data_IF_328238754107
#
_entry.id   IF_328238754107
#
_cell.length_a   1.000
_cell.length_b   1.000
_cell.length_c   1.000
_cell.angle_alpha   90.00
_cell.angle_beta   90.00
_cell.angle_gamma   90.00
#
_symmetry.space_group_name_H-M   'P 1'
#
loop_
_entity.id
_entity.type
_entity.pdbx_description
1 polymer ?
#
# COMPACT_ATOMS: atom_id res chain seq x y z
N UNK A 1 17.86 42.04 -34.91
CA UNK A 1 18.09 40.72 -34.08
C UNK A 1 17.26 40.54 -32.92
N UNK A 2 15.74 40.87 -33.40
CA UNK A 2 14.64 40.28 -32.29
C UNK A 2 14.07 38.65 -32.65
N UNK A 3 14.10 38.39 -33.56
CA UNK A 3 13.52 36.95 -33.79
C UNK A 3 14.27 35.99 -33.63
N UNK A 4 16.18 36.35 -33.74
CA UNK A 4 16.99 34.91 -33.04
C UNK A 4 16.61 34.82 -31.29
N UNK A 5 16.01 35.79 -30.72
CA UNK A 5 15.74 35.34 -29.42
C UNK A 5 14.64 34.84 -29.11
N UNK A 6 13.61 34.45 -29.79
CA UNK A 6 12.57 33.45 -29.72
C UNK A 6 12.73 31.94 -29.61
N UNK A 7 14.00 31.67 -30.49
CA UNK A 7 13.93 30.32 -30.91
C UNK A 7 14.63 30.05 -29.69
N UNK A 8 15.57 30.73 -28.61
CA UNK A 8 16.25 30.39 -27.88
C UNK A 8 15.27 29.60 -26.69
N UNK A 9 14.12 30.83 -26.08
CA UNK A 9 13.32 30.14 -25.38
C UNK A 9 12.20 29.07 -25.16
N UNK A 10 12.22 28.84 -26.60
CA UNK A 10 11.12 27.43 -26.80
C UNK A 10 11.78 26.19 -26.75
N UNK A 11 13.06 26.28 -27.18
CA UNK A 11 13.80 25.12 -26.72
C UNK A 11 14.24 24.58 -25.54
N UNK A 12 14.34 25.26 -24.32
CA UNK A 12 14.28 25.08 -22.63
C UNK A 12 12.95 24.27 -22.22
N UNK A 13 11.65 24.76 -23.55
CA UNK A 13 10.49 24.15 -22.49
C UNK A 13 10.06 23.25 -22.79
N UNK A 14 11.06 22.20 -23.64
CA UNK A 14 10.56 21.14 -23.91
C UNK A 14 11.09 19.86 -22.85
N UNK A 15 12.01 19.78 -22.44
CA UNK A 15 12.70 19.17 -20.96
C UNK A 15 12.02 18.81 -19.71
N UNK A 16 11.08 19.78 -19.64
CA UNK A 16 10.09 19.30 -18.67
C UNK A 16 8.77 18.37 -18.74
N UNK A 17 9.72 16.83 -19.20
CA UNK A 17 9.40 15.63 -18.85
C UNK A 17 8.75 15.43 -17.42
N UNK A 18 8.08 16.16 -16.73
CA UNK A 18 7.21 15.34 -15.25
C UNK A 18 7.55 13.90 -15.67
N UNK A 19 8.11 13.51 -14.59
CA UNK A 19 8.05 12.21 -14.37
C UNK A 19 7.20 11.67 -13.86
N UNK A 20 5.79 11.43 -14.39
CA UNK A 20 4.59 10.99 -13.89
C UNK A 20 5.10 9.44 -13.42
N UNK A 21 5.59 9.83 -11.75
CA UNK A 21 6.27 8.46 -11.53
C UNK A 21 4.39 7.31 -11.56
N UNK A 22 4.99 5.81 -12.06
CA UNK A 22 3.70 4.91 -11.87
C UNK A 22 3.47 4.73 -10.44
N UNK A 23 2.04 4.70 -10.37
CA UNK A 23 1.50 4.37 -9.13
C UNK A 23 1.76 3.02 -8.08
N UNK A 24 2.32 3.27 -6.89
CA UNK A 24 2.37 1.99 -6.66
C UNK A 24 0.99 1.42 -6.18
N UNK A 25 0.82 0.41 -6.32
CA UNK A 25 -0.42 -0.41 -5.68
C UNK A 25 -0.12 -1.87 -5.11
N UNK A 26 -1.32 -1.54 -3.78
CA UNK A 26 -1.38 -3.14 -3.32
C UNK A 26 -1.24 -4.28 -4.18
N UNK A 27 -0.46 -5.18 -3.39
CA UNK A 27 -0.18 -6.32 -4.53
C UNK A 27 -0.71 -7.57 -3.70
N UNK A 28 -1.23 -7.19 -2.61
CA UNK A 28 -2.27 -8.35 -2.58
C UNK A 28 -3.43 -8.57 -3.36
N UNK A 29 -3.69 -9.69 -4.15
CA UNK A 29 -4.92 -9.61 -5.07
C UNK A 29 -6.08 -10.59 -4.88
N UNK A 30 -5.95 -11.13 -3.47
CA UNK A 30 -7.17 -11.68 -2.51
C UNK A 30 -8.38 -10.45 -2.08
N UNK A 31 -9.29 -10.83 -2.28
CA UNK A 31 -10.55 -10.55 -1.69
C UNK A 31 -10.66 -10.68 -0.07
N UNK A 32 -11.60 -10.08 0.98
CA UNK A 32 -11.55 -10.54 2.17
C UNK A 32 -11.98 -11.93 2.28
N UNK A 33 -13.29 -12.37 1.61
CA UNK A 33 -13.56 -13.71 1.22
C UNK A 33 -13.11 -14.83 1.39
N UNK A 34 -12.04 -14.46 0.27
CA UNK A 34 -11.04 -15.38 -0.42
C UNK A 34 -9.73 -15.52 0.93
N UNK A 35 -9.34 -14.75 1.72
CA UNK A 35 -8.67 -14.76 2.89
C UNK A 35 -9.35 -15.52 3.76
N UNK A 36 -10.58 -15.53 3.64
CA UNK A 36 -11.20 -16.02 5.20
C UNK A 36 -10.74 -17.36 4.50
N UNK A 37 -11.23 -18.09 3.26
CA UNK A 37 -11.37 -19.54 2.80
C UNK A 37 -9.74 -19.81 3.16
N UNK A 38 -8.93 -19.44 2.69
CA UNK A 38 -7.73 -19.56 2.57
C UNK A 38 -7.23 -20.09 3.96
N UNK A 39 -7.65 -19.60 5.38
CA UNK A 39 -7.49 -19.58 6.71
C UNK A 39 -7.52 -21.24 6.93
N UNK A 40 -6.65 -21.96 8.06
CA UNK A 40 -6.42 -22.69 9.22
C UNK A 40 -7.82 -23.03 9.57
N UNK A 41 -8.60 -22.29 9.68
CA UNK A 41 -10.27 -22.39 10.72
C UNK A 41 -11.65 -23.07 9.62
N UNK A 42 -12.07 -24.07 10.22
CA UNK A 42 -13.49 -24.00 9.27
C UNK A 42 -14.46 -22.71 9.36
N UNK A 43 -14.98 -22.70 8.29
CA UNK A 43 -15.98 -21.70 7.92
C UNK A 43 -17.01 -20.99 9.24
N UNK A 44 -17.61 -22.11 9.88
CA UNK A 44 -18.20 -21.57 11.27
C UNK A 44 -17.59 -21.51 12.38
N UNK A 45 -16.00 -21.41 12.23
CA UNK A 45 -14.99 -21.28 13.43
C UNK A 45 -15.49 -19.29 13.80
N UNK A 46 -15.50 -19.13 15.34
CA UNK A 46 -15.32 -17.88 15.71
C UNK A 46 -14.34 -17.04 14.87
N UNK A 47 -13.32 -17.51 14.94
CA UNK A 47 -12.17 -16.81 14.02
C UNK A 47 -12.37 -16.19 12.80
N UNK A 48 -13.32 -17.04 12.13
CA UNK A 48 -13.28 -16.41 10.82
C UNK A 48 -13.65 -15.27 10.47
N UNK A 49 -14.38 -14.36 12.17
CA UNK A 49 -14.76 -13.02 11.77
C UNK A 49 -13.95 -12.60 11.56
N UNK A 50 -12.86 -12.80 13.16
CA UNK A 50 -11.94 -12.13 13.69
C UNK A 50 -10.60 -12.32 12.33
N UNK A 51 -10.48 -12.74 11.61
CA UNK A 51 -9.67 -12.75 10.46
C UNK A 51 -10.46 -11.90 9.48
N UNK A 52 -11.53 -11.93 9.25
CA UNK A 52 -12.18 -10.79 8.24
C UNK A 52 -11.94 -9.23 8.64
N UNK A 53 -12.02 -8.84 9.73
CA UNK A 53 -11.90 -7.87 10.54
C UNK A 53 -10.10 -7.21 10.39
N UNK A 54 -8.99 -7.98 11.06
CA UNK A 54 -7.74 -8.51 10.60
C UNK A 54 -7.42 -7.77 9.06
N UNK A 55 -7.75 -8.89 8.54
CA UNK A 55 -7.61 -8.54 7.19
C UNK A 55 -8.47 -7.33 6.66
N UNK A 56 -9.30 -6.65 6.53
CA UNK A 56 -9.83 -5.25 6.32
C UNK A 56 -8.96 -4.26 6.95
N UNK A 57 -8.75 -4.26 8.34
CA UNK A 57 -7.88 -3.45 8.54
C UNK A 57 -6.26 -3.21 7.86
N UNK A 58 -5.47 -4.52 7.37
CA UNK A 58 -4.25 -4.45 7.52
C UNK A 58 -4.65 -3.74 5.76
N UNK A 59 -5.62 -3.92 4.98
CA UNK A 59 -6.26 -3.50 3.38
C UNK A 59 -6.51 -1.62 3.62
N UNK A 60 -7.04 -1.89 4.18
CA UNK A 60 -7.63 -0.57 4.98
C UNK A 60 -5.86 0.43 5.30
N UNK A 61 -5.23 0.33 6.14
CA UNK A 61 -3.94 0.87 6.28
C UNK A 61 -3.17 0.83 5.16
N UNK A 62 -2.93 -0.09 4.25
CA UNK A 62 -2.17 -0.24 2.92
C UNK A 62 -3.01 0.36 2.06
N UNK A 63 -4.00 0.68 1.77
CA UNK A 63 -4.44 1.86 1.30
C UNK A 63 -3.96 3.24 1.61
N UNK A 64 -4.14 3.20 2.53
CA UNK A 64 -3.91 4.49 3.19
C UNK A 64 -2.23 5.31 2.95
N UNK A 65 -1.55 4.12 3.02
CA UNK A 65 0.14 3.74 2.85
C UNK A 65 0.52 4.34 1.40
N UNK A 66 -0.03 3.41 0.76
CA UNK A 66 -0.13 3.86 -0.68
C UNK A 66 -0.31 5.02 -1.73
N UNK A 67 -1.36 5.31 -0.89
CA UNK A 67 -2.05 6.57 -1.53
C UNK A 67 -0.89 7.82 -0.90
N UNK A 68 -0.61 7.83 0.29
CA UNK A 68 0.35 9.14 0.75
C UNK A 68 1.87 8.86 -0.04
N UNK A 69 2.07 7.60 -0.28
CA UNK A 69 3.65 7.42 -1.16
C UNK A 69 3.03 7.98 -2.61
N UNK A 70 2.27 7.76 -2.94
CA UNK A 70 2.26 8.38 -4.27
C UNK A 70 1.75 9.62 -4.58
N UNK A 71 1.45 10.13 -3.60
CA UNK A 71 0.95 12.01 -3.33
C UNK A 71 2.83 12.12 -2.70
N UNK A 72 4.05 11.91 -2.18
CA UNK A 72 5.28 11.82 -2.23
C UNK A 72 5.02 12.61 -0.51
N UNK A 73 3.70 12.33 0.09
CA UNK A 73 3.41 12.75 1.60
C UNK A 73 4.04 11.89 2.45
N UNK A 74 4.39 11.77 3.72
CA UNK A 74 5.20 10.98 4.25
C UNK A 74 4.90 11.57 5.65
N UNK A 75 4.18 12.68 6.00
CA UNK A 75 2.88 13.01 7.06
C UNK A 75 1.73 11.82 7.22
N UNK A 76 2.31 11.72 8.45
CA UNK A 76 1.16 10.48 8.76
C UNK A 76 1.28 9.04 8.53
N UNK A 77 2.68 8.70 8.00
CA UNK A 77 2.93 7.57 7.69
C UNK A 77 3.39 6.64 8.38
N UNK A 78 3.95 7.25 9.69
CA UNK A 78 4.35 6.50 10.95
C UNK A 78 3.45 5.81 11.60
N UNK A 79 2.04 6.89 11.42
CA UNK A 79 0.64 5.73 12.46
C UNK A 79 0.35 4.95 11.56
N UNK A 80 0.06 5.00 10.17
CA UNK A 80 -0.60 3.82 9.40
C UNK A 80 0.20 2.29 9.20
N UNK A 81 1.86 2.38 9.50
CA UNK A 81 2.66 1.62 9.56
C UNK A 81 2.44 0.90 11.00
N UNK A 82 2.63 1.62 12.14
CA UNK A 82 2.34 1.45 13.35
C UNK A 82 0.87 0.40 13.45
N UNK A 83 0.04 0.94 12.89
CA UNK A 83 -1.48 0.11 12.88
C UNK A 83 -1.47 -1.44 11.52
N UNK A 84 -0.35 -0.87 10.81
CA UNK A 84 -0.40 -2.29 9.90
C UNK A 84 0.34 -3.41 11.16
N UNK A 85 1.29 -3.00 11.64
CA UNK A 85 2.32 -3.99 12.70
C UNK A 85 1.39 -4.58 13.49
N UNK A 86 0.29 -3.45 14.22
CA UNK A 86 -0.43 -4.24 15.20
C UNK A 86 -1.48 -4.81 14.52
N UNK A 87 -1.85 -5.06 13.64
CA UNK A 87 -3.25 -5.86 12.91
C UNK A 87 -2.06 -7.22 12.46
N UNK A 88 -1.00 -6.78 12.35
CA UNK A 88 0.29 -8.43 11.70
C UNK A 88 0.42 -9.13 13.03
N UNK A 89 0.53 -7.91 14.23
CA UNK A 89 0.72 -8.89 15.54
C UNK A 89 -0.73 -10.01 15.59
N UNK A 90 -1.99 -9.27 15.77
CA UNK A 90 -2.83 -9.84 15.92
C UNK A 90 -2.87 -11.26 15.22
N UNK A 91 -3.05 -11.15 13.36
CA UNK A 91 -2.75 -11.86 12.90
C UNK A 91 -2.19 -12.98 13.47
N UNK A 92 -0.77 -13.09 14.03
CA UNK A 92 0.15 -13.98 14.34
C UNK A 92 -0.80 -14.56 15.57
N UNK A 93 -1.13 -13.83 16.40
CA UNK A 93 -2.01 -14.37 17.76
C UNK A 93 -2.74 -15.13 17.06
N UNK A 94 -3.98 -14.73 16.53
CA UNK A 94 -4.93 -15.44 16.25
C UNK A 94 -4.48 -17.40 15.42
N UNK A 95 -3.31 -16.90 15.01
CA UNK A 95 -2.73 -17.74 13.74
C UNK A 95 -3.46 -17.93 12.43
N UNK A 96 -3.59 -16.92 11.82
CA UNK A 96 -4.01 -15.91 10.70
C UNK A 96 -3.10 -16.74 9.62
N UNK A 97 -2.93 -17.35 8.57
CA UNK A 97 -2.15 -16.67 7.41
C UNK A 97 -2.10 -15.86 6.94
N UNK A 98 -1.49 -15.03 6.78
CA UNK A 98 -1.27 -13.70 6.43
C UNK A 98 0.10 -13.37 5.52
N UNK A 99 0.29 -14.73 4.80
CA UNK A 99 1.49 -14.48 3.70
C UNK A 99 0.93 -13.94 2.18
N UNK A 100 -0.24 -13.66 2.22
CA UNK A 100 -0.88 -13.21 1.01
C UNK A 100 -0.09 -11.75 0.89
N UNK A 101 -0.03 -10.78 2.25
CA UNK A 101 0.23 -9.69 2.35
C UNK A 101 1.72 -9.42 1.77
N UNK A 102 3.09 -10.46 2.16
CA UNK A 102 4.18 -10.70 2.48
C UNK A 102 4.75 -9.36 1.59
N UNK A 103 4.37 -8.88 -0.09
CA UNK A 103 5.35 -8.29 -1.09
C UNK A 103 4.51 -7.09 -0.25
N UNK A 104 3.35 -6.62 0.25
CA UNK A 104 3.23 -5.43 0.66
C UNK A 104 3.50 -5.02 1.52
N UNK A 105 4.33 -6.13 3.15
CA UNK A 105 5.20 -5.56 4.09
C UNK A 105 6.21 -5.38 3.77
N UNK A 106 7.09 -6.56 2.93
CA UNK A 106 8.48 -6.01 2.77
C UNK A 106 8.63 -4.81 2.09
N UNK A 107 7.83 -4.09 0.84
CA UNK A 107 7.54 -2.82 0.55
C UNK A 107 7.48 -1.95 1.68
N UNK A 108 6.77 -1.94 2.68
CA UNK A 108 6.10 -0.77 3.68
C UNK A 108 6.88 -1.38 4.63
N UNK A 109 8.33 -1.76 4.89
CA UNK A 109 9.49 -1.82 5.69
C UNK A 109 10.68 -1.49 4.92
N UNK A 110 10.01 -0.87 3.68
CA UNK A 110 11.19 -0.03 3.21
C UNK A 110 10.86 1.39 3.36
N UNK A 111 9.76 1.58 3.73
CA UNK A 111 9.34 2.97 4.56
C UNK A 111 9.87 3.35 5.53
N UNK A 112 10.35 2.55 6.64
CA UNK A 112 10.83 2.66 8.20
C UNK A 112 12.30 3.18 7.99
#
# INVERSE_FOLDING_TARGET
>A
MKKTLLLLTLLISTHLSLFAQIPTAIQCTLTIDQISEVQPFNVDHPSQEETRDIASDIFTELAAVYDLVNQGNSAGLTSHLEAIQLSVDAAILLGMNYSMFQADLDFIETLN
#
